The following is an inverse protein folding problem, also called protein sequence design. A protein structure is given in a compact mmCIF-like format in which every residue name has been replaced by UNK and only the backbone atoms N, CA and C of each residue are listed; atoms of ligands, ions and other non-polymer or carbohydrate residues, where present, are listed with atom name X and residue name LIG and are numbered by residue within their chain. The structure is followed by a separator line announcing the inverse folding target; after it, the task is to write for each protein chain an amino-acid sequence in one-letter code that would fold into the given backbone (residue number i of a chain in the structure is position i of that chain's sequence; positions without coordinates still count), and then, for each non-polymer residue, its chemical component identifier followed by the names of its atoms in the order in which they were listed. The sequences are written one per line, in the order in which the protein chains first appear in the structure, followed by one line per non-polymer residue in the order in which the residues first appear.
data_IF_403068007150
#
_entry.id   IF_403068007150
#
_cell.length_a   1.000
_cell.length_b   1.000
_cell.length_c   1.000
_cell.angle_alpha   90.00
_cell.angle_beta   90.00
_cell.angle_gamma   90.00
#
_symmetry.space_group_name_H-M   'P 1'
#
loop_
_entity.id
_entity.type
_entity.pdbx_description
1 polymer ?
#
# COMPACT_ATOMS: atom_id res chain seq x y z
N UNK A 1 -9.77 -36.32 -38.52
CA UNK A 1 -11.01 -36.30 -37.73
C UNK A 1 -12.09 -37.01 -38.61
N UNK A 2 -12.88 -38.07 -38.19
CA UNK A 2 -14.06 -38.25 -39.66
C UNK A 2 -15.08 -37.35 -39.18
N UNK A 3 -15.87 -36.82 -40.61
CA UNK A 3 -16.37 -35.87 -40.93
C UNK A 3 -17.60 -36.34 -39.78
N UNK A 4 -18.15 -36.79 -39.22
CA UNK A 4 -19.05 -37.29 -38.30
C UNK A 4 -18.34 -36.62 -36.59
N UNK A 5 -17.22 -36.39 -36.58
CA UNK A 5 -16.69 -36.03 -35.37
C UNK A 5 -16.43 -34.20 -35.25
N UNK A 6 -16.16 -33.71 -36.65
CA UNK A 6 -16.62 -32.06 -36.56
C UNK A 6 -18.20 -32.33 -36.47
N UNK A 7 -19.00 -32.54 -37.35
CA UNK A 7 -20.11 -32.85 -37.15
C UNK A 7 -20.90 -32.17 -35.64
N UNK A 8 -20.47 -33.17 -34.85
CA UNK A 8 -20.94 -33.17 -33.64
C UNK A 8 -20.23 -31.71 -32.69
N UNK A 9 -18.95 -31.65 -33.20
CA UNK A 9 -18.75 -30.18 -32.57
C UNK A 9 -18.84 -28.99 -33.25
N UNK A 10 -19.26 -29.18 -34.36
CA UNK A 10 -19.97 -27.88 -34.97
C UNK A 10 -21.64 -28.07 -34.02
N UNK A 11 -22.22 -29.00 -34.17
CA UNK A 11 -23.70 -28.64 -33.62
C UNK A 11 -23.79 -28.54 -31.75
N UNK A 12 -22.10 -28.77 -31.03
CA UNK A 12 -22.44 -28.23 -29.74
C UNK A 12 -22.05 -26.78 -29.56
N UNK A 13 -21.83 -26.35 -30.70
CA UNK A 13 -21.74 -24.77 -30.75
C UNK A 13 -23.67 -23.88 -30.58
N UNK A 14 -23.15 -23.21 -30.05
CA UNK A 14 -24.92 -22.54 -29.65
C UNK A 14 -25.38 -21.92 -30.79
N UNK A 15 -24.43 -21.79 -32.30
CA UNK A 15 -24.94 -21.26 -33.36
C UNK A 15 -25.31 -22.03 -34.04
N UNK A 16 -24.28 -23.27 -34.07
CA UNK A 16 -24.70 -24.16 -35.46
C UNK A 16 -25.32 -25.33 -35.24
N UNK A 17 -26.20 -25.62 -33.55
CA UNK A 17 -26.65 -26.52 -32.91
C UNK A 17 -28.24 -26.76 -34.23
N UNK A 18 -28.83 -25.60 -34.94
CA UNK A 18 -29.86 -26.08 -35.30
C UNK A 18 -29.62 -26.22 -37.16
N UNK A 19 -28.45 -26.28 -37.30
CA UNK A 19 -27.80 -26.86 -38.97
C UNK A 19 -28.19 -28.11 -39.21
N UNK A 20 -28.91 -28.19 -40.61
CA UNK A 20 -29.45 -29.17 -41.21
C UNK A 20 -28.47 -29.99 -42.15
N UNK A 21 -28.42 -31.10 -42.30
CA UNK A 21 -27.20 -31.70 -42.44
C UNK A 21 -26.78 -31.24 -43.91
N UNK A 22 -27.42 -30.61 -44.77
CA UNK A 22 -26.81 -29.86 -46.15
C UNK A 22 -26.31 -28.87 -45.44
N UNK A 23 -26.77 -27.74 -45.06
CA UNK A 23 -25.85 -26.69 -44.21
C UNK A 23 -24.56 -27.22 -43.21
N UNK A 24 -24.64 -27.97 -42.74
CA UNK A 24 -23.06 -28.49 -42.48
C UNK A 24 -22.47 -28.86 -42.90
N UNK A 25 -22.56 -29.67 -44.20
CA UNK A 25 -22.12 -29.94 -45.40
C UNK A 25 -21.42 -28.82 -45.94
N UNK A 26 -22.13 -27.53 -46.25
CA UNK A 26 -21.33 -26.68 -46.82
C UNK A 26 -20.61 -25.81 -45.84
N UNK A 27 -21.04 -25.79 -44.17
CA UNK A 27 -19.73 -25.38 -43.19
C UNK A 27 -18.63 -25.41 -43.66
N UNK A 28 -18.40 -27.35 -43.61
CA UNK A 28 -17.35 -28.34 -43.43
C UNK A 28 -16.66 -27.84 -44.73
N UNK A 29 -17.44 -27.76 -45.72
CA UNK A 29 -16.52 -27.41 -47.20
C UNK A 29 -16.11 -25.90 -47.11
N UNK A 30 -16.64 -24.82 -46.87
CA UNK A 30 -15.36 -23.77 -46.33
C UNK A 30 -14.74 -23.78 -44.81
N UNK A 31 -14.82 -24.48 -44.05
CA UNK A 31 -13.79 -23.81 -43.07
C UNK A 31 -12.84 -24.96 -43.35
N UNK A 32 -11.73 -24.50 -42.45
CA UNK A 32 -10.58 -25.19 -42.96
C UNK A 32 -9.81 -25.91 -41.72
N UNK A 33 -9.24 -27.07 -41.17
CA UNK A 33 -8.04 -27.34 -40.25
C UNK A 33 -7.05 -26.63 -40.08
N UNK A 34 -6.83 -26.41 -38.75
CA UNK A 34 -5.66 -25.42 -38.31
C UNK A 34 -5.11 -26.34 -37.37
N UNK A 35 -3.62 -27.32 -37.64
CA UNK A 35 -3.05 -27.39 -36.14
C UNK A 35 -1.99 -26.83 -35.62
N UNK A 36 -1.79 -26.32 -34.24
CA UNK A 36 -1.29 -25.37 -33.70
C UNK A 36 -0.20 -26.07 -32.43
N UNK A 37 1.01 -25.54 -32.48
CA UNK A 37 1.75 -26.15 -30.81
C UNK A 37 1.53 -25.31 -30.29
N UNK A 38 1.46 -25.83 -29.02
CA UNK A 38 2.14 -24.82 -27.42
C UNK A 38 3.07 -23.37 -27.95
N UNK A 39 2.37 -22.41 -27.06
CA UNK A 39 2.83 -21.27 -26.88
C UNK A 39 3.30 -20.60 -28.57
N UNK A 40 2.53 -21.10 -29.89
CA UNK A 40 1.99 -20.51 -30.84
C UNK A 40 0.94 -19.18 -30.66
N UNK A 41 1.46 -18.08 -30.94
CA UNK A 41 0.08 -16.61 -30.93
C UNK A 41 -0.05 -17.02 -32.34
N UNK A 42 -1.77 -17.15 -32.29
CA UNK A 42 -2.77 -17.23 -33.66
C UNK A 42 -2.73 -15.93 -34.23
N UNK A 43 -3.36 -14.84 -33.20
CA UNK A 43 -2.92 -13.86 -33.45
C UNK A 43 -2.95 -12.74 -32.54
N UNK A 44 -2.57 -11.04 -32.85
CA UNK A 44 -2.48 -10.16 -31.91
C UNK A 44 -3.63 -9.10 -31.82
N UNK A 45 -3.73 -8.41 -30.68
CA UNK A 45 -4.37 -7.37 -30.75
C UNK A 45 -4.04 -6.57 -31.60
N UNK A 46 -5.22 -5.89 -32.27
CA UNK A 46 -5.01 -4.86 -33.45
C UNK A 46 -4.45 -5.48 -34.85
N UNK A 47 -4.64 -6.93 -34.89
CA UNK A 47 -4.26 -7.38 -36.47
C UNK A 47 -5.74 -7.66 -37.18
N UNK A 48 -5.78 -6.90 -38.32
CA UNK A 48 -6.83 -7.53 -39.30
C UNK A 48 -7.76 -8.63 -38.84
N UNK A 49 -9.12 -8.65 -38.60
CA UNK A 49 -9.86 -9.52 -38.20
C UNK A 49 -10.05 -10.70 -39.85
N UNK A 50 -9.41 -11.59 -39.65
CA UNK A 50 -9.19 -12.70 -40.75
C UNK A 50 -10.64 -13.83 -41.12
N UNK A 51 -10.21 -14.29 -39.43
CA UNK A 51 -11.27 -15.66 -39.38
C UNK A 51 -11.72 -15.92 -38.04
N UNK A 52 -12.88 -17.12 -38.04
CA UNK A 52 -13.36 -17.37 -36.64
C UNK A 52 -12.66 -18.32 -36.19
N UNK A 53 -12.48 -18.83 -35.11
CA UNK A 53 -11.84 -20.11 -34.77
C UNK A 53 -12.40 -20.86 -33.81
N UNK A 54 -12.62 -22.21 -34.07
CA UNK A 54 -13.30 -23.24 -33.16
C UNK A 54 -12.54 -24.30 -32.83
N UNK A 55 -12.33 -24.51 -31.10
CA UNK A 55 -11.71 -25.23 -30.62
C UNK A 55 -12.25 -26.90 -31.08
N UNK A 56 -11.06 -27.88 -31.51
CA UNK A 56 -11.92 -28.78 -32.03
C UNK A 56 -11.16 -29.81 -30.83
N UNK A 57 -9.52 -29.68 -30.57
CA UNK A 57 -8.95 -29.89 -29.22
C UNK A 57 -8.33 -29.32 -28.50
N UNK A 58 -7.69 -29.59 -27.78
CA UNK A 58 -6.90 -28.35 -26.76
C UNK A 58 -7.63 -27.57 -25.78
N UNK A 59 -6.27 -26.14 -26.23
CA UNK A 59 -6.95 -24.79 -25.25
C UNK A 59 -6.22 -23.94 -25.73
N UNK A 60 -6.23 -22.68 -25.58
CA UNK A 60 -6.02 -21.16 -25.79
C UNK A 60 -6.37 -19.89 -24.47
N UNK A 61 -4.73 -19.48 -23.92
CA UNK A 61 -5.39 -18.06 -23.39
C UNK A 61 -5.33 -16.91 -24.25
N UNK A 62 -6.57 -15.96 -23.91
CA UNK A 62 -6.97 -15.02 -24.35
C UNK A 62 -5.81 -13.30 -23.78
N UNK A 63 -5.37 -12.80 -24.34
CA UNK A 63 -4.87 -11.54 -23.66
C UNK A 63 -5.15 -10.22 -23.93
N UNK A 64 -5.29 -9.54 -23.13
CA UNK A 64 -5.59 -7.91 -23.74
C UNK A 64 -4.63 -6.64 -22.97
N UNK A 65 -4.80 -5.93 -23.36
CA UNK A 65 -3.94 -5.07 -23.21
C UNK A 65 -3.91 -3.50 -23.25
N UNK A 66 -4.45 -2.49 -22.80
CA UNK A 66 -4.74 -1.16 -22.55
C UNK A 66 -3.08 -0.47 -23.23
N UNK A 67 -2.46 -0.44 -22.77
CA UNK A 67 -0.81 0.09 -23.00
C UNK A 67 -0.06 -0.84 -23.52
N UNK A 68 1.45 0.04 -24.64
CA UNK A 68 1.81 -1.74 -25.69
C UNK A 68 3.27 -2.34 -24.37
N UNK A 69 2.86 -2.53 -23.51
CA UNK A 69 4.00 -3.74 -22.76
C UNK A 69 2.86 -4.15 -21.60
N UNK A 70 1.14 -3.99 -21.25
CA UNK A 70 0.51 -4.69 -21.05
C UNK A 70 -0.05 -5.55 -21.20
N UNK A 71 -0.06 -7.10 -20.92
CA UNK A 71 -0.18 -8.31 -20.90
C UNK A 71 -1.08 -9.14 -19.63
N UNK A 72 -2.51 -8.44 -19.87
CA UNK A 72 -3.39 -9.03 -19.04
C UNK A 72 -4.53 -10.36 -19.95
N UNK A 73 -4.25 -11.60 -18.68
CA UNK A 73 -4.93 -12.54 -18.90
C UNK A 73 -6.27 -12.14 -18.95
N UNK A 74 -7.34 -12.25 -20.40
CA UNK A 74 -8.78 -12.13 -20.16
C UNK A 74 -9.29 -13.39 -19.91
N UNK A 75 -9.00 -14.72 -20.37
CA UNK A 75 -9.67 -15.85 -20.61
C UNK A 75 -8.57 -16.84 -20.89
N UNK A 76 -9.73 -18.36 -20.30
CA UNK A 76 -8.91 -19.18 -20.82
C UNK A 76 -9.96 -19.87 -21.50
N UNK A 77 -9.56 -20.49 -22.89
CA UNK A 77 -10.91 -21.32 -23.81
C UNK A 77 -9.92 -22.82 -23.89
N UNK A 78 -11.56 -23.71 -23.58
CA UNK A 78 -10.93 -24.85 -24.05
C UNK A 78 -11.74 -25.77 -25.38
N UNK A 79 -11.39 -26.87 -25.73
CA UNK A 79 -12.86 -27.46 -26.54
C UNK A 79 -14.12 -27.42 -26.19
N UNK A 80 -14.06 -26.63 -27.43
CA UNK A 80 -16.18 -26.22 -27.60
C UNK A 80 -16.12 -24.77 -27.66
N UNK A 81 -15.37 -24.36 -27.13
CA UNK A 81 -14.92 -22.64 -27.14
C UNK A 81 -14.87 -22.34 -28.64
N UNK A 82 -15.29 -20.83 -28.82
CA UNK A 82 -14.76 -20.14 -30.49
C UNK A 82 -14.52 -18.94 -29.83
N UNK A 83 -13.87 -18.45 -30.88
CA UNK A 83 -12.80 -16.86 -30.62
C UNK A 83 -12.70 -16.06 -31.77
N UNK A 84 -12.65 -15.01 -31.85
CA UNK A 84 -12.40 -14.37 -33.29
C UNK A 84 -13.65 -13.60 -33.74
N UNK A 85 -14.85 -13.91 -32.74
CA UNK A 85 -16.27 -13.78 -33.12
C UNK A 85 -16.66 -12.14 -33.24
N UNK A 86 -15.71 -11.12 -32.09
CA UNK A 86 -16.40 -9.74 -32.26
C UNK A 86 -16.09 -9.46 -32.80
N UNK A 87 -14.63 -8.86 -33.84
CA UNK A 87 -14.41 -8.40 -34.88
C UNK A 87 -14.52 -8.57 -36.19
N UNK A 88 -14.97 -9.83 -36.04
CA UNK A 88 -15.57 -10.44 -37.81
C UNK A 88 -16.92 -9.36 -37.54
N UNK A 89 -17.93 -9.53 -36.13
CA UNK A 89 -19.33 -8.62 -36.08
C UNK A 89 -19.41 -7.20 -36.39
N UNK A 90 -18.22 -6.55 -36.25
CA UNK A 90 -18.11 -5.47 -36.53
C UNK A 90 -17.73 -4.83 -37.42
N UNK A 91 -16.67 -5.61 -38.30
CA UNK A 91 -16.20 -5.34 -39.33
C UNK A 91 -14.87 -4.69 -38.43
N UNK A 92 -13.82 -5.09 -38.36
CA UNK A 92 -12.53 -3.97 -37.68
C UNK A 92 -11.29 -5.17 -37.03
N UNK A 93 -10.69 -4.71 -36.18
CA UNK A 93 -9.38 -5.59 -35.73
C UNK A 93 -9.22 -6.69 -34.75
N UNK A 94 -8.84 -7.13 -34.60
CA UNK A 94 -8.98 -8.16 -33.63
C UNK A 94 -8.75 -7.41 -32.14
N UNK A 95 -9.96 -7.76 -30.97
CA UNK A 95 -9.67 -6.56 -29.64
C UNK A 95 -8.66 -7.68 -28.59
N UNK A 96 -8.24 -8.72 -28.89
CA UNK A 96 -7.54 -9.47 -27.85
C UNK A 96 -7.02 -10.51 -28.93
N UNK A 97 -5.38 -10.63 -27.69
CA UNK A 97 -4.42 -11.36 -28.56
C UNK A 97 -4.78 -13.09 -28.17
N UNK A 98 -4.40 -13.75 -28.76
CA UNK A 98 -4.80 -15.33 -29.08
C UNK A 98 -3.21 -16.15 -28.79
N UNK A 99 -2.83 -17.17 -27.75
CA UNK A 99 -1.83 -18.07 -27.68
C UNK A 99 -2.31 -19.00 -27.42
N UNK A 100 -1.77 -20.35 -27.84
CA UNK A 100 -2.17 -21.74 -27.51
C UNK A 100 -1.30 -22.49 -26.56
N UNK A 101 -2.25 -22.49 -25.64
CA UNK A 101 -1.80 -23.20 -24.15
C UNK A 101 -0.89 -24.75 -24.20
N UNK A 102 -2.01 -25.32 -25.35
CA UNK A 102 -1.36 -26.96 -25.38
C UNK A 102 -1.84 -27.08 -26.59
N UNK A 103 -1.10 -28.74 -27.41
CA UNK A 103 -1.18 -29.20 -28.89
C UNK A 103 -2.70 -28.77 -29.15
N UNK A 104 -2.84 -27.95 -29.98
CA UNK A 104 -4.82 -27.25 -30.31
C UNK A 104 -4.54 -27.73 -31.80
N UNK A 105 -6.38 -27.93 -32.03
CA UNK A 105 -6.47 -28.17 -33.37
C UNK A 105 -8.14 -27.23 -33.35
N UNK A 106 -8.21 -26.76 -34.15
CA UNK A 106 -9.23 -25.50 -34.65
C UNK A 106 -9.69 -26.00 -35.85
N UNK A 107 -10.84 -25.46 -36.08
CA UNK A 107 -12.18 -25.40 -37.35
C UNK A 107 -12.01 -24.12 -37.32
N UNK A 108 -11.55 -23.36 -38.46
CA UNK A 108 -11.19 -22.37 -38.96
C UNK A 108 -12.14 -21.75 -40.74
N UNK A 109 -13.23 -20.82 -39.99
CA UNK A 109 -13.67 -19.97 -41.06
C UNK A 109 -13.80 -18.83 -41.29
N UNK A 110 -13.23 -18.66 -42.58
CA UNK A 110 -12.54 -17.22 -43.02
C UNK A 110 -14.10 -16.09 -42.85
N UNK A 111 -13.34 -15.11 -43.09
CA UNK A 111 -14.05 -13.92 -42.74
C UNK A 111 -15.00 -14.02 -44.17
N UNK A 112 -14.48 -14.06 -45.06
CA UNK A 112 -15.78 -13.86 -46.29
C UNK A 112 -16.25 -15.13 -46.23
N UNK A 113 -16.38 -16.46 -46.13
CA UNK A 113 -17.36 -17.58 -46.05
C UNK A 113 -17.91 -17.42 -44.75
N UNK A 114 -17.57 -17.05 -43.75
CA UNK A 114 -18.25 -16.58 -42.54
C UNK A 114 -19.34 -15.34 -43.21
N UNK A 115 -19.52 -14.70 -43.56
CA UNK A 115 -20.60 -13.86 -44.10
C UNK A 115 -21.19 -14.13 -45.35
N UNK A 116 -20.86 -14.99 -46.18
CA UNK A 116 -22.02 -15.83 -47.31
C UNK A 116 -22.57 -16.44 -45.98
N UNK A 117 -21.82 -17.43 -45.29
CA UNK A 117 -23.23 -17.59 -44.60
C UNK A 117 -24.04 -17.35 -43.76
N UNK A 118 -24.01 -16.58 -43.06
CA UNK A 118 -24.98 -15.15 -42.73
C UNK A 118 -25.82 -14.28 -43.67
N UNK A 119 -25.34 -14.32 -45.13
CA UNK A 119 -26.04 -14.07 -45.81
C UNK A 119 -27.17 -15.07 -46.54
N UNK A 120 -26.54 -16.04 -46.17
CA UNK A 120 -27.10 -17.68 -47.08
C UNK A 120 -28.62 -18.29 -45.95
N UNK A 121 -28.61 -17.64 -44.71
CA UNK A 121 -29.40 -18.10 -43.77
C UNK A 121 -29.55 -17.46 -42.51
N UNK A 122 -30.56 -16.57 -42.67
CA UNK A 122 -31.14 -15.59 -41.80
C UNK A 122 -31.17 -16.25 -40.01
N UNK A 123 -31.63 -17.48 -39.85
CA UNK A 123 -31.84 -18.41 -39.22
C UNK A 123 -30.66 -18.32 -38.14
N UNK A 124 -29.39 -18.67 -38.97
CA UNK A 124 -27.94 -18.41 -38.52
C UNK A 124 -27.52 -17.29 -37.94
N UNK A 125 -27.92 -15.81 -38.85
CA UNK A 125 -27.58 -14.59 -38.19
C UNK A 125 -28.17 -14.48 -37.04
N UNK A 126 -29.70 -14.63 -36.72
CA UNK A 126 -30.15 -14.90 -35.38
C UNK A 126 -29.50 -15.07 -34.14
N UNK A 127 -29.23 -16.72 -34.76
CA UNK A 127 -28.45 -17.56 -33.30
C UNK A 127 -26.62 -16.93 -33.11
N UNK A 128 -26.35 -16.26 -33.96
CA UNK A 128 -25.17 -15.98 -33.65
C UNK A 128 -25.25 -14.38 -33.05
N UNK A 129 -26.05 -13.61 -33.41
CA UNK A 129 -26.35 -12.22 -32.48
C UNK A 129 -27.18 -13.05 -30.95
N UNK A 130 -27.56 -13.99 -31.07
CA UNK A 130 -28.13 -14.44 -29.43
C UNK A 130 -27.26 -14.63 -28.75
N UNK A 131 -26.37 -15.96 -29.54
CA UNK A 131 -25.29 -15.77 -28.66
C UNK A 131 -24.11 -14.66 -27.77
N UNK A 132 -23.46 -13.90 -28.87
CA UNK A 132 -22.68 -12.98 -28.71
C UNK A 132 -23.81 -12.13 -27.50
N UNK A 133 -24.65 -11.63 -27.89
CA UNK A 133 -25.49 -10.81 -26.74
C UNK A 133 -25.71 -11.98 -25.20
N UNK A 134 -25.80 -12.74 -25.62
CA UNK A 134 -25.75 -13.65 -24.28
C UNK A 134 -24.08 -13.70 -23.52
N UNK A 135 -23.04 -13.58 -24.35
CA UNK A 135 -21.92 -13.63 -23.88
C UNK A 135 -21.39 -12.36 -23.09
N UNK A 136 -21.98 -11.29 -23.47
CA UNK A 136 -21.73 -9.76 -23.55
C UNK A 136 -22.71 -9.58 -22.14
N UNK A 137 -24.04 -9.94 -22.41
CA UNK A 137 -24.15 -9.93 -20.99
C UNK A 137 -23.74 -10.54 -19.36
N UNK A 138 -22.98 -11.94 -19.96
CA UNK A 138 -22.28 -12.74 -19.08
C UNK A 138 -21.37 -11.63 -18.54
N UNK A 139 -20.26 -11.15 -19.47
CA UNK A 139 -19.48 -10.13 -19.19
C UNK A 139 -19.64 -9.29 -18.57
N UNK A 140 -20.89 -8.01 -18.57
CA UNK A 140 -21.24 -6.93 -18.31
C UNK A 140 -21.50 -7.08 -16.81
N UNK A 141 -22.19 -8.28 -16.28
CA UNK A 141 -22.38 -8.81 -15.12
C UNK A 141 -21.25 -9.24 -14.05
N UNK A 142 -20.07 -9.52 -14.33
CA UNK A 142 -19.45 -9.82 -13.96
C UNK A 142 -18.34 -8.03 -13.40
N UNK A 143 -18.10 -7.55 -14.84
CA UNK A 143 -17.74 -6.38 -14.42
C UNK A 143 -18.48 -5.81 -13.57
N UNK A 144 -19.77 -5.32 -13.80
CA UNK A 144 -20.64 -4.92 -12.44
C UNK A 144 -20.02 -5.71 -10.94
N UNK A 145 -20.17 -6.84 -11.03
CA UNK A 145 -19.72 -7.21 -9.89
C UNK A 145 -18.37 -6.97 -9.18
N UNK A 146 -17.24 -6.95 -9.76
CA UNK A 146 -16.37 -6.74 -9.71
C UNK A 146 -15.77 -4.67 -9.07
N UNK A 147 -16.81 -3.97 -9.96
CA UNK A 147 -16.59 -2.73 -9.53
C UNK A 147 -17.37 -2.31 -8.35
N UNK A 148 -18.52 -3.15 -8.18
CA UNK A 148 -19.23 -3.16 -6.67
C UNK A 148 -18.13 -3.64 -4.91
N UNK A 149 -17.30 -4.76 -5.55
CA UNK A 149 -16.33 -5.39 -4.75
C UNK A 149 -15.36 -4.46 -4.48
N UNK A 150 -14.71 -3.39 -5.67
CA UNK A 150 -13.79 -2.18 -5.29
C UNK A 150 -14.10 -1.40 -4.73
N UNK A 151 -15.42 -1.33 -5.01
CA UNK A 151 -16.24 -0.14 -4.30
C UNK A 151 -16.28 -0.30 -2.74
N UNK A 152 -17.06 -1.32 -2.40
CA UNK A 152 -16.80 -2.10 -0.93
C UNK A 152 -15.69 -1.96 -0.55
N UNK A 153 -14.70 -2.19 -0.58
CA UNK A 153 -12.98 -2.47 -0.09
C UNK A 153 -12.64 -0.46 0.39
N UNK A 154 -12.51 0.30 -1.23
CA UNK A 154 -12.18 1.55 -1.13
C UNK A 154 -13.07 2.38 0.41
N UNK A 155 -14.63 2.33 0.46
CA UNK A 155 -15.57 2.51 1.27
C UNK A 155 -14.87 1.75 3.23
N UNK A 156 -14.59 0.32 2.90
CA UNK A 156 -13.94 0.40 4.24
C UNK A 156 -12.81 0.47 4.50
N UNK A 157 -11.56 0.84 3.84
CA UNK A 157 -10.76 1.34 3.99
C UNK A 157 -10.57 2.91 4.67
N UNK A 158 -11.39 3.96 3.81
CA UNK A 158 -11.72 4.91 3.92
C UNK A 158 -12.43 5.04 5.49
N UNK A 159 -13.50 4.24 5.66
CA UNK A 159 -13.64 4.03 7.48
C UNK A 159 -12.94 3.71 8.55
N UNK A 160 -12.19 2.90 8.14
CA UNK A 160 -10.91 2.13 8.76
C UNK A 160 -9.62 3.58 8.89
N UNK A 161 -9.38 4.37 7.74
CA UNK A 161 -8.82 5.85 8.11
C UNK A 161 -9.21 6.82 9.26
N UNK A 162 -10.87 6.87 8.93
CA UNK A 162 -11.56 7.87 9.66
C UNK A 162 -12.03 7.11 11.21
N UNK A 163 -11.51 6.15 11.76
CA UNK A 163 -11.94 5.86 12.92
C UNK A 163 -10.53 5.77 13.40
N UNK A 164 -9.47 5.68 12.83
CA UNK A 164 -8.18 5.71 13.27
C UNK A 164 -7.73 7.45 13.55
N UNK A 165 -8.26 8.17 12.91
CA UNK A 165 -8.07 9.73 12.92
C UNK A 165 -8.91 10.20 13.86
N UNK A 166 -10.10 9.45 14.02
CA UNK A 166 -11.14 9.81 14.82
C UNK A 166 -10.65 9.58 16.83
N UNK A 167 -10.19 8.31 16.61
CA UNK A 167 -9.22 7.82 17.72
C UNK A 167 -7.85 8.55 18.29
N UNK A 168 -7.25 9.34 17.00
CA UNK A 168 -6.08 9.89 17.60
C UNK A 168 -6.56 11.37 17.21
N UNK A 169 -7.79 12.53 17.18
CA UNK A 169 -8.10 13.20 18.20
C UNK A 169 -8.62 13.12 19.07
N UNK A 170 -9.34 12.25 19.17
CA UNK A 170 -9.82 12.13 20.60
C UNK A 170 -9.03 11.78 21.96
N UNK A 171 -7.78 11.15 21.77
CA UNK A 171 -6.65 10.83 22.50
C UNK A 171 -6.01 11.96 22.82
N UNK A 172 -5.43 12.66 21.50
CA UNK A 172 -4.33 13.89 21.74
C UNK A 172 -5.39 15.08 22.52
N UNK A 173 -6.77 15.23 22.12
CA UNK A 173 -6.91 16.28 22.99
C UNK A 173 -7.17 15.74 24.38
N UNK A 174 -7.30 14.22 24.79
CA UNK A 174 -7.40 14.57 25.85
C UNK A 174 -6.07 14.10 26.62
N UNK A 175 -5.19 14.35 26.13
CA UNK A 175 -3.43 14.45 26.64
C UNK A 175 -3.35 15.85 26.58
N UNK A 176 -3.87 16.86 25.68
CA UNK A 176 -3.78 18.37 25.68
C UNK A 176 -4.31 18.88 27.08
N UNK A 177 -5.51 18.51 27.30
CA UNK A 177 -6.29 19.07 28.38
C UNK A 177 -5.66 18.34 29.61
N UNK A 178 -4.98 17.68 29.73
CA UNK A 178 -4.49 17.42 31.29
C UNK A 178 -3.68 17.97 31.86
N UNK A 179 -1.94 18.39 30.84
CA UNK A 179 -1.43 19.56 31.14
C UNK A 179 -1.75 21.05 30.98
N UNK A 180 -2.79 21.20 29.92
CA UNK A 180 -3.64 22.42 30.31
C UNK A 180 -4.38 22.69 31.78
N UNK A 181 -4.89 21.89 32.05
CA UNK A 181 -5.72 21.89 33.42
C UNK A 181 -4.62 22.28 34.12
N UNK A 182 -3.63 21.33 34.49
CA UNK A 182 -2.71 21.63 35.75
C UNK A 182 -2.28 22.72 35.50
N UNK A 183 -1.66 23.84 34.51
CA UNK A 183 -1.13 24.90 33.98
C UNK A 183 -2.03 25.97 34.34
N UNK A 184 -3.44 25.49 34.25
CA UNK A 184 -5.05 26.56 34.75
C UNK A 184 -4.27 26.63 36.44
N UNK A 185 -4.66 25.20 36.93
CA UNK A 185 -4.64 25.15 38.21
C UNK A 185 -3.18 25.79 38.98
N UNK A 186 -2.25 25.79 38.71
CA UNK A 186 -0.95 26.26 38.81
C UNK A 186 -1.13 27.62 39.23
N UNK A 187 -1.35 28.47 38.03
CA UNK A 187 -1.36 29.51 37.36
C UNK A 187 -2.04 30.26 38.37
N UNK A 188 -3.44 29.80 38.56
CA UNK A 188 -4.13 30.12 39.76
C UNK A 188 -3.63 30.46 40.72
N UNK A 189 -3.39 29.29 41.18
CA UNK A 189 -3.44 29.08 42.54
C UNK A 189 -1.89 30.34 42.98
N UNK A 190 -1.05 30.34 42.45
CA UNK A 190 0.24 31.39 41.99
C UNK A 190 -0.51 32.89 41.64
N UNK A 191 -1.36 32.86 41.64
CA UNK A 191 -1.91 34.39 40.84
C UNK A 191 -2.95 34.48 42.59
N UNK A 192 -3.79 33.84 42.88
CA UNK A 192 -4.26 34.08 44.22
C UNK A 192 -2.92 34.29 45.62
N UNK A 193 -2.12 33.89 45.38
CA UNK A 193 -1.18 34.12 46.09
C UNK A 193 -0.22 35.22 46.75
N UNK A 194 -0.24 35.73 45.20
CA UNK A 194 0.33 36.94 44.80
C UNK A 194 -0.60 37.98 45.28
N UNK A 195 -1.84 38.09 44.42
CA UNK A 195 -2.61 38.66 45.35
C UNK A 195 -3.21 38.87 46.94
N UNK A 196 -3.11 37.87 47.21
CA UNK A 196 -3.41 37.73 48.71
C UNK A 196 -1.76 38.38 49.21
N UNK A 197 -0.67 38.50 49.16
CA UNK A 197 0.67 39.10 49.54
C UNK A 197 0.55 40.19 49.35
N UNK A 198 -0.01 40.67 48.37
CA UNK A 198 -0.09 42.17 48.07
C UNK A 198 -0.93 42.96 48.99
N UNK A 199 -2.46 42.09 49.18
CA UNK A 199 -3.66 43.29 49.72
C UNK A 199 -3.15 43.02 51.24
N UNK A 200 -2.59 41.77 51.71
CA UNK A 200 -1.88 41.71 53.14
C UNK A 200 -0.83 40.88 53.43
N UNK A 201 -0.16 41.80 52.98
CA UNK A 201 2.03 41.30 52.85
C UNK A 201 1.90 40.94 54.39
N UNK A 202 1.33 40.95 55.67
CA UNK A 202 1.84 40.78 56.82
C UNK A 202 1.22 39.40 57.29
N UNK A 203 0.13 39.03 56.65
CA UNK A 203 -0.50 38.05 57.02
C UNK A 203 0.22 36.84 56.31
N UNK A 204 0.49 36.71 55.14
CA UNK A 204 0.91 35.59 54.05
C UNK A 204 2.01 35.74 53.62
N UNK A 205 2.80 36.14 53.58
CA UNK A 205 4.34 36.75 52.69
C UNK A 205 4.19 35.42 51.29
N UNK A 206 4.31 36.02 50.58
CA UNK A 206 4.63 35.03 48.88
C UNK A 206 6.35 34.17 49.62
N UNK A 207 5.81 33.17 49.40
CA UNK A 207 6.68 31.80 49.38
C UNK A 207 7.29 31.38 48.13
N UNK A 208 9.02 32.63 48.12
CA UNK A 208 9.81 32.06 46.90
C UNK A 208 9.83 30.63 46.56
N UNK A 209 10.05 29.73 47.15
CA UNK A 209 10.49 28.23 47.13
C UNK A 209 9.29 27.95 46.41
N UNK A 210 8.33 28.05 46.83
CA UNK A 210 6.92 27.70 47.20
C UNK A 210 6.67 27.80 45.06
N UNK A 211 6.63 28.85 45.24
CA UNK A 211 6.33 29.76 43.55
C UNK A 211 7.56 28.95 42.74
N UNK A 212 8.80 29.12 43.57
CA UNK A 212 9.67 28.50 42.65
C UNK A 212 9.39 27.02 41.78
N UNK A 213 8.54 26.34 42.50
CA UNK A 213 8.68 24.93 42.22
C UNK A 213 7.29 24.73 41.25
N UNK A 214 6.15 25.79 41.25
CA UNK A 214 5.17 25.66 40.62
C UNK A 214 5.61 26.36 39.43
N UNK A 215 6.13 27.36 39.07
CA UNK A 215 7.01 27.90 37.52
C UNK A 215 7.81 26.40 37.20
N UNK A 216 8.64 25.73 37.97
CA UNK A 216 9.38 24.76 37.57
C UNK A 216 8.09 23.59 36.61
N UNK A 217 7.41 23.34 37.93
CA UNK A 217 6.64 22.11 37.20
C UNK A 217 5.27 23.00 35.69
N UNK A 218 4.98 23.96 35.86
CA UNK A 218 4.90 24.82 34.79
C UNK A 218 5.49 24.45 33.42
N UNK A 219 6.48 25.01 33.56
CA UNK A 219 7.41 24.99 32.80
C UNK A 219 7.82 23.08 31.89
N UNK A 220 7.60 22.63 33.04
CA UNK A 220 8.10 21.05 32.53
C UNK A 220 6.55 20.63 31.91
N UNK A 221 4.78 21.27 31.94
CA UNK A 221 4.24 20.81 31.99
C UNK A 221 3.96 21.34 29.80
N UNK A 222 4.99 22.82 29.86
CA UNK A 222 4.50 23.72 28.38
C UNK A 222 5.19 22.82 27.68
N UNK A 223 6.85 22.34 28.23
CA UNK A 223 7.18 21.53 26.89
C UNK A 223 6.82 20.10 26.90
N UNK A 224 5.83 19.54 27.56
CA UNK A 224 5.07 18.75 27.34
C UNK A 224 3.94 18.75 26.28
N UNK A 225 3.54 19.99 26.58
CA UNK A 225 2.19 20.12 25.40
C UNK A 225 2.86 20.36 24.19
N UNK A 226 4.19 21.62 24.11
CA UNK A 226 4.93 21.29 22.70
C UNK A 226 5.96 20.13 21.93
N UNK A 227 5.80 19.19 22.97
CA UNK A 227 5.85 17.78 22.07
C UNK A 227 4.72 16.97 22.04
N UNK A 228 3.54 17.90 22.52
CA UNK A 228 2.32 16.84 21.91
C UNK A 228 2.19 17.37 20.88
N UNK A 229 2.15 18.87 20.31
CA UNK A 229 1.99 19.50 19.49
C UNK A 229 2.43 19.04 18.26
N UNK A 230 4.08 18.70 18.46
CA UNK A 230 4.44 18.52 17.25
C UNK A 230 4.73 17.15 17.24
N UNK A 231 4.11 16.25 18.13
CA UNK A 231 3.84 14.54 17.72
C UNK A 231 2.28 15.26 16.92
N UNK A 232 1.37 15.58 17.18
CA UNK A 232 0.43 15.91 16.24
C UNK A 232 0.56 15.93 15.29
N UNK A 233 1.31 16.96 14.80
CA UNK A 233 1.59 17.51 13.58
C UNK A 233 2.34 16.58 12.84
N UNK A 234 3.37 15.30 12.83
CA UNK A 234 3.52 14.49 12.00
C UNK A 234 2.59 13.49 12.11
N UNK A 235 1.53 13.12 12.91
CA UNK A 235 0.54 12.01 12.55
C UNK A 235 -0.66 12.88 11.68
N UNK A 236 -0.64 13.61 11.79
CA UNK A 236 -2.07 14.71 10.92
C UNK A 236 -2.17 14.50 9.48
N UNK A 237 -0.70 14.37 9.09
CA UNK A 237 0.00 14.83 7.52
C UNK A 237 -0.27 15.82 6.97
N UNK A 238 0.08 17.23 8.21
CA UNK A 238 -0.87 18.25 8.08
C UNK A 238 0.48 18.95 7.78
N UNK A 239 1.18 19.30 6.82
CA UNK A 239 2.28 20.44 6.82
C UNK A 239 3.71 20.06 7.46
N UNK A 240 4.49 19.00 6.46
CA UNK A 240 6.32 19.30 6.28
C UNK A 240 5.93 20.78 6.21
N UNK A 241 6.21 21.70 7.35
CA UNK A 241 6.40 23.15 6.84
C UNK A 241 8.06 23.73 6.44
N UNK A 242 8.50 22.91 5.79
CA UNK A 242 9.75 22.78 4.75
C UNK A 242 9.70 22.03 3.55
N UNK A 243 10.28 22.29 2.86
CA UNK A 243 10.18 21.65 1.21
C UNK A 243 11.39 20.92 1.49
N UNK A 244 11.12 19.26 0.52
CA UNK A 244 12.15 18.40 0.75
C UNK A 244 13.65 18.57 0.48
N UNK A 245 14.55 18.49 0.86
CA UNK A 245 16.29 19.24 0.37
C UNK A 245 16.94 17.68 -0.01
N UNK A 246 18.24 18.13 -0.56
CA UNK A 246 19.39 17.39 -0.68
C UNK A 246 20.50 17.32 -0.19
N UNK A 247 20.57 16.32 0.74
CA UNK A 247 21.22 16.43 1.58
C UNK A 247 22.20 14.58 2.28
N UNK A 248 23.46 14.98 2.05
CA UNK A 248 24.51 13.70 2.67
C UNK A 248 23.64 12.43 3.64
N UNK A 249 23.01 11.02 3.65
CA UNK A 249 22.01 10.67 4.69
C UNK A 249 23.41 10.28 5.71
N UNK A 250 24.30 10.06 5.29
CA UNK A 250 24.71 9.47 6.60
C UNK A 250 25.07 10.23 7.81
N UNK A 251 25.35 11.78 7.53
CA UNK A 251 26.04 12.95 8.27
C UNK A 251 23.86 13.03 9.32
N UNK A 252 23.08 13.02 8.91
CA UNK A 252 22.18 12.73 9.66
C UNK A 252 21.82 11.77 10.70
N UNK A 253 22.42 10.66 10.15
CA UNK A 253 22.03 9.70 11.16
C UNK A 253 23.11 9.99 12.42
N UNK A 254 24.40 10.53 11.92
CA UNK A 254 25.55 10.66 13.12
C UNK A 254 24.94 11.75 13.86
N UNK A 255 24.32 13.03 13.69
CA UNK A 255 24.05 13.76 13.76
C UNK A 255 22.40 13.95 15.44
N UNK A 256 21.54 12.74 14.65
CA UNK A 256 21.05 12.31 15.87
C UNK A 256 21.32 11.00 16.41
N UNK A 257 22.30 10.73 16.22
CA UNK A 257 23.34 10.12 17.06
C UNK A 257 23.22 10.83 18.51
N UNK A 258 24.54 11.78 17.84
CA UNK A 258 24.77 12.81 19.05
C UNK A 258 24.29 13.86 19.84
N UNK A 259 22.87 14.51 18.99
CA UNK A 259 21.87 14.96 19.42
C UNK A 259 20.98 13.97 20.66
N UNK A 260 21.02 12.65 20.91
CA UNK A 260 20.75 11.40 21.29
C UNK A 260 21.55 11.47 22.56
N UNK A 261 22.84 11.63 22.28
CA UNK A 261 23.64 11.24 23.51
C UNK A 261 23.57 12.70 24.48
N UNK A 262 23.26 13.93 24.06
CA UNK A 262 23.19 14.99 24.41
C UNK A 262 22.32 15.23 25.22
N UNK A 263 21.17 14.69 24.87
CA UNK A 263 19.14 15.04 25.24
C UNK A 263 19.13 14.05 26.33
N UNK A 264 19.53 12.74 25.90
CA UNK A 264 19.33 11.72 26.71
C UNK A 264 20.49 11.67 28.14
N UNK A 265 19.59 11.58 29.38
CA UNK A 265 20.47 11.06 30.66
C UNK A 265 21.02 9.49 30.52
N UNK A 266 20.21 8.81 29.81
CA UNK A 266 20.73 7.14 29.58
C UNK A 266 21.50 7.39 28.57
N UNK A 267 22.88 6.34 28.73
CA UNK A 267 24.02 6.24 28.30
C UNK A 267 24.04 4.84 27.80
N UNK A 268 23.16 4.66 26.54
CA UNK A 268 23.06 3.40 26.02
C UNK A 268 24.26 3.61 24.23
N UNK A 269 25.36 2.46 24.25
CA UNK A 269 26.00 2.47 23.51
C UNK A 269 25.46 1.92 22.05
N UNK A 270 25.96 3.32 21.36
CA UNK A 270 25.28 3.44 20.13
C UNK A 270 26.60 2.72 19.13
N UNK A 271 26.42 1.75 18.16
CA UNK A 271 27.27 1.41 17.63
C UNK A 271 26.87 1.71 15.89
N UNK A 272 27.42 2.69 15.02
CA UNK A 272 27.03 2.92 14.00
C UNK A 272 27.50 2.31 13.09
N UNK A 273 27.40 1.31 11.99
CA UNK A 273 27.66 0.98 10.64
C UNK A 273 27.02 1.78 9.91
N UNK A 274 27.35 2.27 8.32
CA UNK A 274 27.38 2.73 7.29
C UNK A 274 28.04 1.91 5.80
N UNK A 275 27.61 1.17 5.39
CA UNK A 275 28.44 1.19 4.11
C UNK A 275 29.37 1.97 3.41
N UNK A 276 30.13 1.47 2.70
CA UNK A 276 30.86 2.68 2.33
C UNK A 276 30.54 3.49 1.46
N UNK A 277 29.95 2.37 0.76
CA UNK A 277 29.34 3.59 -0.74
C UNK A 277 28.21 4.66 -0.50
N UNK A 278 27.68 4.58 0.70
CA UNK A 278 26.24 5.31 1.40
C UNK A 278 27.36 6.58 1.95
N UNK A 279 28.18 6.59 2.30
CA UNK A 279 28.54 7.87 2.80
C UNK A 279 28.88 9.25 2.39
N UNK A 280 28.80 9.51 1.07
CA UNK A 280 28.77 10.15 0.27
C UNK A 280 27.44 10.35 -0.68
N UNK A 281 26.79 9.78 -0.26
CA UNK A 281 25.34 9.26 -1.34
C UNK A 281 24.68 10.35 -0.17
N UNK A 282 23.88 11.01 -1.42
CA UNK A 282 22.65 12.38 -0.87
C UNK A 282 21.24 11.05 -0.91
N UNK A 283 20.47 12.18 -0.13
CA UNK A 283 18.93 11.85 -0.42
C UNK A 283 18.07 12.75 -0.54
N UNK A 284 17.39 12.82 -1.35
CA UNK A 284 16.21 13.90 -1.58
C UNK A 284 15.06 13.35 -0.34
N UNK A 285 14.90 14.41 0.62
CA UNK A 285 13.84 14.31 0.97
C UNK A 285 13.61 15.61 2.96
N UNK A 286 13.14 14.80 3.78
CA UNK A 286 13.28 15.72 5.13
C UNK A 286 14.11 15.15 6.05
N UNK A 287 15.27 15.65 6.55
CA UNK A 287 16.20 15.54 7.47
C UNK A 287 16.21 15.36 8.95
N UNK A 288 15.23 16.67 9.12
CA UNK A 288 14.41 16.89 10.45
C UNK A 288 13.33 15.28 11.07
N UNK A 289 12.76 15.68 9.88
CA UNK A 289 11.58 14.36 9.85
C UNK A 289 12.59 12.62 10.37
N UNK A 290 13.24 12.78 9.37
CA UNK A 290 14.30 11.28 9.64
C UNK A 290 15.08 11.53 11.34
N UNK A 291 15.49 12.70 11.69
CA UNK A 291 16.30 13.05 12.30
C UNK A 291 14.82 12.44 13.90
N UNK A 292 13.70 13.21 13.74
CA UNK A 292 12.77 12.78 14.90
C UNK A 292 12.35 11.16 15.19
N UNK A 293 12.52 10.64 13.53
CA UNK A 293 12.27 8.94 13.54
C UNK A 293 13.30 8.29 14.18
N UNK A 294 14.31 8.67 14.25
CA UNK A 294 15.70 8.08 15.25
C UNK A 294 15.50 8.50 16.71
N UNK A 295 15.16 9.55 16.68
CA UNK A 295 15.07 9.87 18.52
C UNK A 295 13.62 8.96 18.68
N UNK A 296 12.82 8.38 17.87
CA UNK A 296 11.56 8.05 18.56
C UNK A 296 11.89 6.51 18.68
N UNK A 297 12.34 6.03 17.95
CA UNK A 297 13.26 4.98 18.01
C UNK A 297 13.87 4.68 19.40
N UNK A 298 14.81 5.48 19.39
CA UNK A 298 15.65 5.72 20.59
C UNK A 298 14.77 5.71 21.75
N UNK A 299 14.11 6.79 22.38
CA UNK A 299 13.23 6.68 23.34
C UNK A 299 12.24 5.14 23.38
N UNK A 300 12.20 4.63 22.58
CA UNK A 300 11.34 3.41 22.62
C UNK A 300 12.15 2.28 23.40
N UNK A 301 13.17 2.39 22.90
CA UNK A 301 14.74 1.32 23.29
C UNK A 301 14.37 1.87 24.84
N UNK A 302 14.71 3.15 24.99
CA UNK A 302 14.78 3.18 26.60
C UNK A 302 13.61 2.70 27.43
N UNK A 303 12.36 3.27 26.76
CA UNK A 303 11.07 2.85 27.44
C UNK A 303 11.08 1.21 27.91
N UNK A 304 12.10 0.35 27.16
CA UNK A 304 11.26 -1.06 26.85
C UNK A 304 12.16 -1.61 26.78
N UNK A 305 12.83 -1.85 25.88
CA UNK A 305 14.23 -2.24 25.84
C UNK A 305 14.95 -3.01 26.90
N UNK A 306 15.45 -2.01 28.03
CA UNK A 306 16.55 -2.15 28.93
C UNK A 306 15.77 -1.87 30.47
N UNK A 307 15.81 -2.27 31.57
CA UNK A 307 15.22 -1.76 32.99
C UNK A 307 15.88 -0.80 33.19
N UNK A 308 15.23 -0.21 34.25
CA UNK A 308 15.72 1.13 34.64
C UNK A 308 16.90 1.94 35.20
N UNK A 309 17.99 0.57 35.61
CA UNK A 309 19.04 0.90 36.19
C UNK A 309 20.28 0.14 34.96
N UNK A 310 19.74 -0.59 33.65
CA UNK A 310 20.39 -1.25 32.69
C UNK A 310 20.40 -0.46 31.47
N UNK A 311 22.06 -0.65 31.20
CA UNK A 311 21.86 -0.15 29.36
C UNK A 311 22.74 -1.35 28.73
N UNK A 312 22.29 -1.63 27.64
CA UNK A 312 22.55 -2.17 26.66
C UNK A 312 23.24 -1.76 25.19
N UNK A 313 23.95 -2.59 24.26
CA UNK A 313 24.12 -2.18 23.02
C UNK A 313 23.02 -1.93 21.85
N UNK A 314 23.17 -0.43 21.39
CA UNK A 314 22.23 -0.36 20.18
C UNK A 314 23.33 -0.51 18.99
N UNK A 315 22.54 -1.15 18.19
CA UNK A 315 23.36 -1.15 16.62
C UNK A 315 22.64 -0.04 15.80
N UNK A 316 22.61 0.65 14.74
CA UNK A 316 21.89 1.25 13.68
C UNK A 316 23.06 0.83 12.37
N UNK A 317 22.52 0.47 11.15
CA UNK A 317 22.74 0.12 10.32
C UNK A 317 22.51 1.19 9.08
N UNK A 318 22.98 1.73 8.06
CA UNK A 318 22.61 2.19 6.59
C UNK A 318 23.14 1.32 5.91
N UNK A 319 21.98 0.82 4.96
CA UNK A 319 22.80 -0.03 3.69
C UNK A 319 21.97 -0.22 2.64
N UNK A 320 22.32 -0.57 1.86
CA UNK A 320 21.12 -0.50 0.39
C UNK A 320 20.05 -1.92 0.31
N UNK A 321 19.51 -1.26 0.21
CA UNK A 321 18.57 -2.15 0.24
C UNK A 321 17.35 -2.23 -1.08
N UNK A 322 16.07 -3.13 -1.25
CA UNK A 322 15.02 -3.11 -2.22
C UNK A 322 14.25 -2.61 -1.67
N UNK A 323 13.07 -1.86 -2.51
CA UNK A 323 11.89 -1.80 -1.83
C UNK A 323 11.40 -1.60 -3.39
N UNK A 324 10.12 -2.40 -3.55
CA UNK A 324 9.20 -2.25 -4.76
C UNK A 324 9.73 -2.55 -5.93
N UNK A 325 10.87 -3.22 -6.01
CA UNK A 325 11.96 -3.81 -6.82
C UNK A 325 13.10 -2.71 -7.64
N UNK A 326 12.73 -1.45 -6.90
CA UNK A 326 14.02 -0.35 -6.89
C UNK A 326 14.86 -0.08 -6.04
N UNK A 327 16.30 0.40 -6.10
CA UNK A 327 17.45 0.40 -5.14
C UNK A 327 16.23 1.46 -3.93
N UNK A 328 16.78 1.03 -3.01
CA UNK A 328 16.29 1.89 -1.36
C UNK A 328 17.45 2.16 -0.62
N UNK A 329 17.56 2.94 0.46
CA UNK A 329 17.86 2.87 1.70
C UNK A 329 17.08 1.79 2.57
N UNK A 330 18.48 1.37 3.38
CA UNK A 330 17.60 0.57 4.28
C UNK A 330 18.37 0.94 5.90
N UNK A 331 17.40 1.64 6.82
CA UNK A 331 17.80 2.12 8.04
C UNK A 331 17.28 0.71 9.08
N UNK A 332 18.33 0.14 9.80
CA UNK A 332 18.18 -0.83 11.08
C UNK A 332 18.66 -0.18 12.10
N UNK A 333 17.54 -0.45 13.23
CA UNK A 333 17.90 0.12 14.60
C UNK A 333 17.52 -0.76 15.45
N UNK A 334 18.30 -1.67 16.09
CA UNK A 334 18.50 -3.23 16.36
C UNK A 334 19.29 -2.50 18.40
N UNK A 335 17.90 -3.21 19.34
CA UNK A 335 18.75 -3.01 20.24
C UNK A 335 18.34 -4.63 20.35
N UNK A 336 19.07 -5.09 22.14
CA UNK A 336 18.92 -6.63 22.51
C UNK A 336 18.89 -6.59 24.00
N UNK A 337 17.49 -5.94 23.76
CA UNK A 337 16.68 -6.02 25.23
C UNK A 337 15.99 -7.08 25.55
N UNK A 338 14.85 -6.59 26.34
CA UNK A 338 13.81 -7.42 26.31
C UNK A 338 12.90 -8.29 24.90
N UNK A 339 13.16 -7.63 24.10
CA UNK A 339 11.94 -7.39 22.95
C UNK A 339 10.85 -7.78 23.14
N UNK A 340 9.63 -7.97 22.29
CA UNK A 340 8.32 -7.45 22.03
C UNK A 340 7.72 -8.76 21.93
N UNK A 341 6.50 -9.32 22.82
CA UNK A 341 5.81 -10.37 22.70
C UNK A 341 5.11 -10.62 21.59
N UNK A 342 4.95 -11.56 20.83
CA UNK A 342 4.48 -11.84 19.57
C UNK A 342 3.20 -11.73 19.55
N UNK A 343 2.02 -11.71 20.58
CA UNK A 343 0.92 -11.25 20.64
C UNK A 343 0.83 -9.67 20.92
N UNK A 344 1.60 -9.25 21.56
CA UNK A 344 1.46 -7.93 21.13
C UNK A 344 2.31 -6.82 19.99
N UNK A 345 3.01 -7.68 19.37
CA UNK A 345 3.54 -7.30 17.98
C UNK A 345 2.74 -6.72 16.80
N UNK A 346 1.25 -7.31 16.76
CA UNK A 346 0.65 -6.64 16.01
C UNK A 346 0.17 -5.50 16.24
N UNK A 347 -0.03 -4.84 17.39
CA UNK A 347 -0.51 -3.54 18.23
C UNK A 347 1.10 -2.36 18.79
N UNK A 348 1.87 -2.52 17.95
CA UNK A 348 3.12 -1.76 18.40
C UNK A 348 2.86 -0.38 17.70
N UNK A 349 2.76 0.14 16.62
CA UNK A 349 1.83 1.14 15.92
C UNK A 349 1.09 1.51 16.09
N UNK A 350 -0.35 0.59 16.98
CA UNK A 350 -1.44 1.51 17.11
C UNK A 350 -1.56 2.67 17.67
N UNK A 351 -2.42 3.77 17.67
CA UNK A 351 -1.93 4.94 18.29
C UNK A 351 -2.59 4.83 20.07
N UNK A 352 -1.52 5.27 20.78
CA UNK A 352 -1.48 5.64 22.11
C UNK A 352 -1.50 3.47 22.81
N UNK A 353 -1.55 2.75 21.66
CA UNK A 353 -0.70 1.56 22.17
C UNK A 353 0.67 1.74 23.34
N UNK A 354 0.68 1.62 24.51
CA UNK A 354 1.58 1.04 25.14
C UNK A 354 1.85 0.39 26.61
N UNK A 355 2.80 -0.41 26.95
CA UNK A 355 2.94 -1.66 27.63
C UNK A 355 3.81 -0.63 29.30
N UNK A 356 4.22 0.68 28.99
CA UNK A 356 4.95 1.42 29.93
C UNK A 356 4.52 2.72 30.34
N UNK A 357 2.67 2.92 30.15
CA UNK A 357 1.78 3.54 30.44
C UNK A 357 2.06 4.51 31.95
N UNK A 358 2.53 3.50 33.05
CA UNK A 358 2.54 4.08 34.61
C UNK A 358 3.89 4.38 34.39
N UNK A 359 5.01 4.22 33.45
CA UNK A 359 6.39 5.41 33.56
C UNK A 359 6.28 6.56 32.87
N UNK A 360 4.52 7.08 31.96
CA UNK A 360 4.82 8.03 31.73
C UNK A 360 5.10 7.91 29.99
N UNK A 361 5.01 6.87 29.62
CA UNK A 361 5.14 6.97 27.64
C UNK A 361 3.32 6.46 27.35
N UNK A 362 3.47 7.07 26.04
CA UNK A 362 1.66 7.06 25.42
C UNK A 362 1.64 6.38 24.60
N UNK A 363 2.48 6.04 23.78
CA UNK A 363 2.37 4.94 22.55
C UNK A 363 2.05 5.73 21.19
N UNK A 364 2.52 6.93 20.75
CA UNK A 364 2.56 7.45 20.34
C UNK A 364 3.76 7.29 19.28
N UNK A 365 4.95 7.06 19.61
CA UNK A 365 6.38 7.25 19.15
C UNK A 365 6.36 6.20 17.73
N UNK A 366 6.37 4.73 17.86
CA UNK A 366 6.08 3.74 16.72
C UNK A 366 4.93 4.22 15.62
N UNK A 367 3.60 4.78 16.23
CA UNK A 367 3.12 5.28 15.26
C UNK A 367 3.31 6.34 14.28
N UNK A 368 4.16 7.10 14.84
CA UNK A 368 4.52 8.19 14.26
C UNK A 368 5.66 7.96 13.40
N UNK A 369 6.70 6.89 13.76
CA UNK A 369 7.42 6.11 12.81
C UNK A 369 6.89 5.60 11.39
N UNK A 370 5.98 5.36 11.83
CA UNK A 370 4.94 4.35 11.07
C UNK A 370 4.61 5.28 9.98
N UNK A 371 4.50 6.67 10.27
CA UNK A 371 3.57 7.45 9.22
C UNK A 371 4.20 8.14 8.66
N UNK A 372 5.47 8.77 9.31
CA UNK A 372 6.54 9.15 8.51
C UNK A 372 7.62 8.19 7.13
N UNK A 373 7.67 7.13 7.86
CA UNK A 373 7.78 6.43 6.57
C UNK A 373 7.15 5.80 5.58
N UNK A 374 5.67 5.37 5.75
CA UNK A 374 4.88 4.87 4.92
C UNK A 374 4.72 6.03 4.33
N UNK A 375 4.18 7.23 4.87
CA UNK A 375 3.40 8.05 3.97
C UNK A 375 3.79 9.41 3.92
N UNK A 376 5.09 9.58 4.63
CA UNK A 376 5.77 11.49 4.24
C UNK A 376 7.05 10.42 3.55
N UNK A 377 7.75 9.32 3.71
CA UNK A 377 9.15 9.02 2.86
C UNK A 377 8.51 7.84 2.22
N UNK A 378 7.60 7.45 1.57
CA UNK A 378 6.75 6.92 0.68
C UNK A 378 7.52 4.99 1.08
N UNK A 379 8.13 5.07 1.93
CA UNK A 379 8.90 3.69 2.10
C UNK A 379 7.73 2.82 2.92
N UNK A 380 8.18 1.77 3.77
CA UNK A 380 7.98 0.57 4.47
C UNK A 380 8.65 0.60 5.77
N UNK A 381 8.10 0.39 6.86
CA UNK A 381 8.44 0.28 8.34
C UNK A 381 8.61 -1.31 8.25
N UNK A 382 9.23 -2.07 9.03
CA UNK A 382 9.55 -3.07 9.43
C UNK A 382 10.01 -3.62 10.67
N UNK A 383 9.36 -4.66 11.68
CA UNK A 383 9.83 -4.89 12.75
C UNK A 383 10.00 -6.48 12.86
N UNK A 384 10.87 -6.72 13.20
CA UNK A 384 11.26 -8.19 13.44
C UNK A 384 11.82 -7.92 15.00
N UNK A 385 10.77 -9.11 16.10
CA UNK A 385 11.45 -8.94 17.60
C UNK A 385 11.01 -10.87 17.72
N UNK A 386 11.67 -11.11 19.02
CA UNK A 386 11.12 -11.89 20.36
C UNK A 386 11.91 -11.66 20.95
N UNK A 387 10.36 -12.39 22.25
CA UNK A 387 10.75 -12.19 23.51
C UNK A 387 12.14 -12.56 24.04
N UNK A 388 13.07 -11.54 24.90
CA UNK A 388 14.27 -12.24 25.27
C UNK A 388 15.44 -12.16 24.52
N UNK A 389 14.89 -11.72 23.09
CA UNK A 389 16.22 -11.39 21.84
C UNK A 389 16.49 -10.33 21.27
N UNK A 390 15.61 -8.66 21.97
CA UNK A 390 15.54 -7.74 21.05
C UNK A 390 15.01 -7.48 20.52
N UNK A 391 14.83 -6.11 19.34
CA UNK A 391 14.06 -5.78 18.46
C UNK A 391 14.98 -5.57 17.44
N UNK A 392 14.59 -5.70 16.07
CA UNK A 392 14.90 -5.17 15.02
C UNK A 392 14.13 -3.89 14.40
N UNK A 393 14.20 -3.06 14.11
CA UNK A 393 13.18 -1.68 13.90
C UNK A 393 14.43 -1.76 12.32
N UNK A 394 13.41 -1.61 11.01
CA UNK A 394 13.97 -1.38 9.35
C UNK A 394 13.13 -0.46 8.65
N UNK A 395 13.46 0.44 8.84
CA UNK A 395 12.78 1.64 7.79
C UNK A 395 13.89 1.57 6.20
N UNK A 396 12.71 0.86 5.38
CA UNK A 396 13.09 1.58 3.76
C UNK A 396 12.30 2.38 3.15
N UNK A 397 13.08 3.36 2.70
CA UNK A 397 12.79 4.35 1.55
C UNK A 397 13.23 4.69 0.51
N UNK A 398 12.76 5.20 -0.81
CA UNK A 398 13.75 5.64 -1.84
C UNK A 398 14.26 6.85 -1.53
N UNK A 399 15.56 7.01 -3.10
CA UNK A 399 16.12 7.75 -2.85
C UNK A 399 15.81 9.23 -2.68
N UNK A 400 14.20 9.33 -3.57
CA UNK A 400 13.82 10.73 -3.69
C UNK A 400 12.54 10.77 -3.23
N UNK A 401 12.06 11.44 -2.51
CA UNK A 401 10.66 11.43 -2.22
C UNK A 401 10.00 12.03 -3.17
N UNK A 402 8.98 11.61 -3.78
CA UNK A 402 7.61 12.03 -4.10
C UNK A 402 7.05 13.36 -3.42
N UNK A 403 6.96 14.54 -3.69
CA UNK A 403 6.56 15.77 -3.14
C UNK A 403 4.67 15.72 -3.69
N UNK A 404 4.03 15.34 -3.48
CA UNK A 404 2.62 14.99 -3.12
C UNK A 404 2.12 15.74 -2.29
N UNK A 405 2.08 17.58 -2.88
CA UNK A 405 1.10 18.08 -2.61
C UNK A 405 -0.47 17.50 -2.84
N UNK A 406 -1.41 17.26 -1.54
CA UNK A 406 -2.90 17.26 -2.50
C UNK A 406 -3.31 18.71 -2.99
N UNK A 407 -3.26 18.23 -4.20
CA UNK A 407 -4.39 19.59 -5.04
C UNK A 407 -5.07 19.98 -4.26
N UNK A 408 -5.27 21.12 -3.47
CA UNK A 408 -6.27 22.08 -3.33
C UNK A 408 -7.08 22.18 -4.16
N UNK A 409 -7.85 21.27 -4.24
CA UNK A 409 -8.96 21.57 -5.12
C UNK A 409 -10.09 22.22 -4.84
N UNK A 410 -10.28 23.02 -6.23
CA UNK A 410 -10.17 25.20 -5.05
C UNK A 410 -11.93 25.17 -5.18
#
# INVERSE_FOLDING_TARGET
MDSTAIDQLLKALPFFSHLNPAQLKNVRQWGEILEAAPDTTLFHEGDPASALYIILEGGVAVYGGNAPNERVLLSNLQRGDFFGELALAEGGTRTASVEVTAPSTFFVIQRADFTRLLEDSPVLLSDVMGAISSKMRGANVNLYQHLLQKRELELALERKKHKTVARLVTGVADEINTPLGILNALTSDLLEQSLTSLVSPQQKPLDPQQSLESLRLMQKHLIRLRQLLQTFRHVSAAHVGAPPEQQLLAPILRDAMELYRVASPRRLSIDLQIEPELEETHWFGYPNLLQDCLMYLMTNIEAHAYPADSAGPVRWSLALGEWQQEPAFEICVSDQGAGIAPEVLPQVCDPFFTTARQRGYRGLGLTIVKNLVENIFSGQLDIQSSSDQGTDITLRFPFQIQHNQPEMNP
#
